data_IF_594605887633
#
_entry.id   IF_594605887633
#
_cell.length_a   1.000
_cell.length_b   1.000
_cell.length_c   1.000
_cell.angle_alpha   90.00
_cell.angle_beta   90.00
_cell.angle_gamma   90.00
#
_symmetry.space_group_name_H-M   'P 1'
#
loop_
_entity.id
_entity.type
_entity.pdbx_description
1 polymer ?
#
# COMPACT_ATOMS: atom_id res chain seq x y z
N UNK A 1 29.04 35.98 36.79
CA UNK A 1 29.07 34.94 36.14
C UNK A 1 27.82 33.53 36.46
N UNK A 2 26.85 34.29 35.71
CA UNK A 2 25.65 33.63 35.65
C UNK A 2 25.61 32.25 35.41
N UNK A 3 24.82 31.88 36.37
CA UNK A 3 24.37 30.48 35.99
C UNK A 3 23.64 30.09 34.75
N UNK A 4 23.92 29.06 34.01
CA UNK A 4 22.91 28.40 33.06
C UNK A 4 21.90 28.01 33.71
N UNK A 5 20.48 28.23 33.92
CA UNK A 5 19.89 27.87 33.57
C UNK A 5 19.45 27.05 32.16
N UNK A 6 19.59 25.83 32.49
CA UNK A 6 19.00 24.83 31.60
C UNK A 6 17.52 25.30 31.84
N UNK A 7 16.46 25.53 31.04
CA UNK A 7 15.15 25.75 30.91
C UNK A 7 14.94 24.27 30.45
N UNK A 8 14.23 23.71 31.76
CA UNK A 8 13.42 22.07 31.41
C UNK A 8 12.12 22.88 31.00
N UNK A 9 11.48 22.12 29.66
CA UNK A 9 10.39 22.49 28.86
C UNK A 9 9.55 21.10 29.33
N UNK A 10 8.65 20.69 29.86
CA UNK A 10 7.44 19.84 30.11
C UNK A 10 7.18 19.32 28.81
N UNK A 11 7.43 17.84 27.72
CA UNK A 11 7.70 17.62 26.37
C UNK A 11 5.87 17.66 26.47
N UNK A 12 5.86 17.16 25.11
CA UNK A 12 4.24 16.97 24.63
C UNK A 12 4.55 15.72 23.65
N UNK A 13 3.01 15.11 24.41
CA UNK A 13 2.79 13.73 23.46
C UNK A 13 1.96 13.78 22.36
N UNK A 14 2.15 13.74 21.33
CA UNK A 14 1.03 13.79 20.02
C UNK A 14 0.27 12.78 19.74
N UNK A 15 -1.31 12.48 19.06
CA UNK A 15 -1.78 11.16 18.83
C UNK A 15 -2.47 12.00 17.53
N UNK A 16 -2.37 11.15 16.48
CA UNK A 16 -3.48 10.85 15.08
C UNK A 16 -4.61 11.70 14.35
N UNK A 17 -3.73 11.98 13.03
CA UNK A 17 -5.15 13.23 12.63
C UNK A 17 -7.13 12.70 12.40
N UNK A 18 -7.88 13.66 12.68
CA UNK A 18 -9.63 12.94 11.92
C UNK A 18 -9.57 12.84 10.52
N UNK A 19 -10.19 12.12 9.81
CA UNK A 19 -10.53 12.45 8.57
C UNK A 19 -11.65 13.19 8.48
N UNK A 20 -11.39 13.78 7.14
CA UNK A 20 -11.82 15.46 6.71
C UNK A 20 -12.18 15.22 4.89
N UNK A 21 -12.45 13.96 4.66
CA UNK A 21 -12.29 13.89 3.39
C UNK A 21 -13.34 12.47 2.90
N UNK A 22 -14.88 12.54 2.83
CA UNK A 22 -15.31 11.60 1.96
C UNK A 22 -16.66 12.22 2.08
N UNK A 23 -16.97 13.17 1.15
CA UNK A 23 -18.02 14.00 0.73
C UNK A 23 -17.99 14.38 -0.98
N UNK A 24 -17.80 13.19 -1.59
CA UNK A 24 -17.30 13.74 -3.23
C UNK A 24 -17.85 12.45 -4.16
N UNK A 25 -19.02 12.07 -3.63
CA UNK A 25 -20.05 11.11 -4.72
C UNK A 25 -21.58 11.50 -4.62
N UNK A 26 -21.08 12.72 -5.90
CA UNK A 26 -22.97 13.16 -6.38
C UNK A 26 -23.54 11.84 -6.18
N UNK A 27 -24.63 12.29 -5.72
CA UNK A 27 -25.74 11.44 -5.64
C UNK A 27 -27.01 13.04 -5.75
N UNK A 28 -27.51 12.71 -7.06
CA UNK A 28 -28.70 13.64 -8.10
C UNK A 28 -29.50 14.36 -7.20
N UNK A 29 -29.29 15.79 -7.34
CA UNK A 29 -30.43 16.68 -6.20
C UNK A 29 -31.95 16.35 -6.24
N UNK A 30 -32.49 16.14 -4.80
CA UNK A 30 -33.77 16.72 -4.70
C UNK A 30 -33.76 17.98 -3.61
N UNK A 31 -33.86 18.99 -4.59
CA UNK A 31 -34.33 20.08 -3.55
C UNK A 31 -35.22 20.53 -4.51
N UNK A 32 -36.83 20.42 -3.96
CA UNK A 32 -38.15 21.12 -4.63
C UNK A 32 -38.06 22.81 -4.17
N UNK A 33 -38.41 22.54 -5.55
CA UNK A 33 -39.52 24.75 -5.55
C UNK A 33 -40.18 24.44 -6.43
N UNK A 34 -41.68 24.33 -5.08
CA UNK A 34 -42.92 24.50 -5.93
C UNK A 34 -42.93 25.35 -6.81
N UNK A 35 -43.84 25.19 -8.14
CA UNK A 35 -44.37 26.47 -9.15
C UNK A 35 -45.43 25.67 -10.02
N UNK A 36 -46.57 25.79 -9.95
CA UNK A 36 -47.97 25.67 -10.71
C UNK A 36 -48.00 25.12 -12.09
N UNK A 37 -48.33 24.24 -12.54
CA UNK A 37 -48.95 23.16 -13.30
C UNK A 37 -50.39 23.39 -14.06
N UNK A 38 -51.03 24.03 -14.97
CA UNK A 38 -52.25 23.52 -15.28
C UNK A 38 -52.85 22.01 -15.95
N UNK A 39 -53.33 21.47 -15.45
CA UNK A 39 -54.85 20.76 -16.72
C UNK A 39 -54.71 20.44 -18.55
N UNK A 40 -54.58 18.97 -18.37
CA UNK A 40 -55.19 18.26 -19.49
C UNK A 40 -55.11 17.11 -19.71
N UNK A 41 -55.72 15.87 -19.47
CA UNK A 41 -56.89 15.17 -19.76
C UNK A 41 -55.73 14.36 -20.91
N UNK A 42 -56.44 12.65 -21.09
CA UNK A 42 -57.49 12.02 -21.30
C UNK A 42 -57.04 10.84 -21.50
N UNK A 43 -57.67 9.21 -20.55
CA UNK A 43 -57.49 8.17 -21.61
C UNK A 43 -57.07 7.04 -20.62
N UNK A 44 -57.79 6.30 -19.52
CA UNK A 44 -58.61 5.25 -20.07
C UNK A 44 -57.49 3.87 -20.61
N UNK A 45 -57.75 2.76 -20.18
CA UNK A 45 -58.52 2.03 -18.95
C UNK A 45 -58.49 0.54 -19.01
N UNK A 46 -58.45 -0.30 -17.90
CA UNK A 46 -58.74 -1.71 -17.93
C UNK A 46 -56.98 -2.31 -17.53
N UNK A 47 -57.04 -3.13 -16.13
CA UNK A 47 -57.99 -3.58 -15.25
C UNK A 47 -57.17 -5.11 -15.29
N UNK A 48 -57.10 -5.67 -14.11
CA UNK A 48 -57.29 -6.96 -13.88
C UNK A 48 -57.02 -6.98 -12.83
N UNK A 49 -57.80 -7.55 -11.58
CA UNK A 49 -57.30 -7.65 -9.84
C UNK A 49 -57.58 -9.25 -9.88
N UNK A 50 -56.57 -9.38 -8.85
CA UNK A 50 -55.88 -10.28 -7.82
C UNK A 50 -57.02 -11.45 -7.82
N UNK A 51 -55.86 -12.87 -7.66
CA UNK A 51 -56.35 -14.05 -7.04
C UNK A 51 -55.51 -14.78 -5.89
N UNK A 52 -55.48 -14.28 -4.39
CA UNK A 52 -55.04 -15.11 -3.79
C UNK A 52 -55.03 -16.07 -3.44
N UNK A 53 -54.38 -16.98 -3.28
CA UNK A 53 -54.68 -18.62 -2.40
C UNK A 53 -53.60 -19.40 -1.57
N UNK A 54 -53.63 -19.57 -0.79
CA UNK A 54 -53.20 -20.45 0.22
C UNK A 54 -53.28 -21.99 -0.16
N UNK A 55 -52.16 -22.95 0.05
CA UNK A 55 -52.89 -23.65 1.18
C UNK A 55 -51.41 -24.60 1.09
N UNK A 56 -50.90 -24.89 2.03
CA UNK A 56 -49.85 -25.92 2.23
C UNK A 56 -49.80 -27.36 1.76
N UNK A 57 -49.20 -28.20 1.50
CA UNK A 57 -48.64 -29.29 1.94
C UNK A 57 -47.85 -30.10 0.65
N UNK A 58 -46.79 -30.49 0.96
CA UNK A 58 -45.88 -31.86 0.51
C UNK A 58 -44.54 -32.07 1.09
N UNK A 59 -44.49 -33.04 2.05
CA UNK A 59 -43.00 -33.52 2.38
C UNK A 59 -42.81 -35.17 1.48
N UNK A 60 -41.34 -35.11 1.57
CA UNK A 60 -40.66 -36.05 1.17
C UNK A 60 -40.23 -35.59 -0.23
N UNK A 61 -38.98 -36.55 -0.88
CA UNK A 61 -37.31 -37.10 -0.75
C UNK A 61 -36.20 -36.65 -0.15
N UNK A 62 -35.88 -37.19 0.66
CA UNK A 62 -34.15 -37.29 0.15
C UNK A 62 -33.88 -38.45 0.12
N UNK A 63 -32.94 -38.43 -0.43
CA UNK A 63 -32.61 -39.82 -1.13
C UNK A 63 -31.46 -40.23 0.18
N UNK A 64 -31.47 -40.65 1.49
CA UNK A 64 -30.50 -41.80 2.94
C UNK A 64 -29.31 -42.41 1.67
N UNK A 65 -28.14 -42.31 1.51
CA UNK A 65 -27.37 -42.60 1.39
C UNK A 65 -26.80 -44.04 2.75
N UNK A 66 -27.26 -45.18 2.07
CA UNK A 66 -27.00 -46.41 3.21
C UNK A 66 -25.56 -45.85 3.80
N UNK A 67 -25.69 -46.60 5.19
CA UNK A 67 -24.61 -45.93 6.22
C UNK A 67 -23.46 -47.16 5.22
N UNK A 68 -23.95 -48.04 4.99
CA UNK A 68 -22.55 -48.94 4.13
C UNK A 68 -21.69 -48.75 3.68
N UNK A 69 -22.36 -47.71 2.38
CA UNK A 69 -21.67 -46.89 1.63
C UNK A 69 -20.62 -45.88 2.24
N UNK A 70 -20.63 -45.33 3.43
CA UNK A 70 -20.23 -44.24 4.25
C UNK A 70 -19.09 -45.65 4.56
N UNK A 71 -19.65 -46.60 5.65
CA UNK A 71 -18.44 -47.64 6.30
C UNK A 71 -17.60 -48.26 4.76
N UNK A 72 -17.82 -48.44 3.87
CA UNK A 72 -16.71 -49.13 3.07
C UNK A 72 -15.89 -47.92 2.23
N UNK A 73 -16.28 -46.37 2.34
CA UNK A 73 -15.42 -45.32 1.92
C UNK A 73 -14.33 -45.33 2.94
N UNK A 74 -14.93 -45.27 4.23
CA UNK A 74 -14.12 -45.22 5.43
C UNK A 74 -13.01 -46.31 5.56
N UNK A 75 -13.62 -47.57 5.51
CA UNK A 75 -12.69 -48.68 5.14
C UNK A 75 -11.22 -48.94 4.30
N UNK A 76 -11.57 -48.19 3.17
CA UNK A 76 -10.96 -48.09 1.99
C UNK A 76 -9.59 -46.74 2.45
N UNK A 77 -9.86 -45.80 2.65
CA UNK A 77 -9.20 -44.84 3.30
C UNK A 77 -8.41 -45.09 4.56
N UNK A 78 -8.84 -46.05 5.36
CA UNK A 78 -8.24 -46.65 6.30
C UNK A 78 -6.82 -47.47 6.18
N UNK A 79 -7.43 -48.20 5.29
CA UNK A 79 -6.43 -49.18 4.15
C UNK A 79 -5.45 -48.49 3.26
N UNK A 80 -5.09 -47.75 3.33
CA UNK A 80 -4.48 -46.85 2.45
C UNK A 80 -3.61 -45.74 2.86
N UNK A 81 -4.37 -45.22 4.57
CA UNK A 81 -3.13 -44.89 5.49
C UNK A 81 -2.13 -46.03 6.12
N UNK A 82 -2.89 -46.96 6.54
CA UNK A 82 -1.35 -48.39 6.41
C UNK A 82 -0.51 -48.69 5.78
N UNK A 83 -1.20 -48.81 4.32
CA UNK A 83 -0.21 -48.79 3.31
C UNK A 83 1.17 -47.84 3.20
N UNK A 84 0.29 -46.75 3.24
CA UNK A 84 1.02 -45.49 3.17
C UNK A 84 2.26 -45.51 4.50
N UNK A 85 1.57 -46.27 5.78
CA UNK A 85 2.93 -45.52 6.82
C UNK A 85 3.33 -47.01 6.83
N UNK A 86 3.36 -48.05 6.29
CA UNK A 86 4.43 -49.31 5.44
C UNK A 86 5.05 -49.11 4.74
N UNK A 87 4.81 -48.05 3.78
CA UNK A 87 5.75 -47.92 2.94
C UNK A 87 6.81 -47.12 3.57
N UNK A 88 6.75 -45.84 4.31
CA UNK A 88 7.21 -44.92 5.09
C UNK A 88 8.36 -45.83 5.99
N UNK A 89 8.09 -46.99 6.81
CA UNK A 89 9.02 -47.73 7.26
C UNK A 89 9.90 -48.89 7.14
N UNK A 90 10.26 -49.31 6.20
CA UNK A 90 10.61 -50.50 5.06
C UNK A 90 11.85 -49.69 4.16
N UNK A 91 11.94 -48.60 4.42
CA UNK A 91 12.63 -48.25 3.25
C UNK A 91 14.08 -47.69 4.05
N UNK A 92 14.37 -47.69 5.21
CA UNK A 92 15.71 -47.38 5.69
C UNK A 92 16.08 -48.77 6.38
N UNK A 93 17.51 -49.04 5.30
CA UNK A 93 17.74 -50.06 5.67
C UNK A 93 19.01 -49.96 4.58
N UNK A 94 20.84 -50.14 5.73
CA UNK A 94 21.94 -50.46 5.06
C UNK A 94 22.88 -49.20 4.67
N UNK A 95 23.81 -49.21 5.30
CA UNK A 95 25.26 -49.12 4.49
C UNK A 95 26.21 -47.65 4.60
N UNK A 96 26.97 -47.64 5.70
CA UNK A 96 28.31 -46.73 5.52
C UNK A 96 29.43 -47.26 5.46
N UNK A 97 30.58 -46.67 4.66
CA UNK A 97 31.67 -46.66 5.62
C UNK A 97 31.97 -45.34 5.43
N UNK A 98 32.26 -44.79 7.02
CA UNK A 98 33.44 -43.57 7.53
C UNK A 98 34.60 -42.82 6.56
N UNK A 99 34.23 -41.46 6.67
CA UNK A 99 35.61 -40.59 7.23
C UNK A 99 35.27 -39.46 7.88
N UNK A 100 36.09 -38.95 8.62
CA UNK A 100 35.76 -37.96 10.01
C UNK A 100 35.74 -36.36 8.77
N UNK A 101 35.40 -35.36 9.65
CA UNK A 101 34.89 -34.89 10.65
C UNK A 101 34.92 -32.94 10.59
N UNK A 102 33.64 -33.02 10.74
CA UNK A 102 33.36 -30.96 11.04
C UNK A 102 31.96 -31.36 10.83
N UNK A 103 31.21 -30.34 12.23
CA UNK A 103 29.56 -30.38 12.83
C UNK A 103 29.18 -29.00 11.93
N UNK A 104 27.93 -28.68 11.52
CA UNK A 104 27.15 -28.20 11.23
C UNK A 104 25.84 -28.89 10.57
N UNK A 105 24.44 -29.08 11.35
CA UNK A 105 23.16 -29.57 10.94
C UNK A 105 22.50 -28.97 9.62
N UNK A 106 22.42 -29.94 8.68
CA UNK A 106 21.75 -29.66 7.76
C UNK A 106 20.04 -30.31 8.05
N UNK A 107 18.93 -29.59 7.43
CA UNK A 107 17.85 -29.98 7.56
C UNK A 107 17.17 -29.49 5.83
N UNK A 108 17.50 -30.96 5.03
CA UNK A 108 16.93 -30.45 3.60
C UNK A 108 15.30 -29.89 2.96
N UNK A 109 15.43 -29.49 2.30
CA UNK A 109 14.47 -28.66 1.51
C UNK A 109 13.72 -29.70 0.25
N UNK A 110 12.64 -29.07 0.44
CA UNK A 110 11.42 -30.12 -1.23
C UNK A 110 10.59 -28.80 -1.71
N UNK A 111 10.58 -28.63 -2.74
CA UNK A 111 9.88 -28.02 -3.49
C UNK A 111 8.10 -28.15 -3.30
N UNK A 112 7.46 -27.28 -3.57
CA UNK A 112 6.00 -26.94 -4.40
C UNK A 112 5.70 -26.64 -5.50
N UNK A 113 5.32 -27.02 -6.86
CA UNK A 113 5.60 -25.92 -7.55
C UNK A 113 3.78 -25.65 -8.52
N UNK A 114 3.59 -24.22 -8.01
CA UNK A 114 2.20 -24.01 -8.06
C UNK A 114 2.53 -22.65 -8.82
N UNK A 115 2.17 -23.07 -10.74
CA UNK A 115 1.32 -22.19 -11.89
C UNK A 115 0.75 -22.94 -12.20
N UNK A 116 -0.42 -23.17 -12.63
CA UNK A 116 -1.25 -23.49 -14.20
C UNK A 116 -0.31 -22.41 -15.17
N UNK A 117 0.02 -22.85 -15.92
CA UNK A 117 0.64 -22.11 -17.54
C UNK A 117 -0.72 -21.80 -17.73
N UNK A 118 -1.04 -20.43 -18.27
CA UNK A 118 -2.32 -19.52 -19.20
C UNK A 118 -2.11 -20.72 -20.25
N UNK A 119 -2.93 -21.19 -20.81
CA UNK A 119 -3.49 -21.55 -22.26
C UNK A 119 -3.12 -20.68 -23.59
N UNK A 120 -1.98 -21.27 -24.15
CA UNK A 120 -1.87 -20.00 -25.36
C UNK A 120 -2.69 -20.46 -26.67
N UNK A 121 -3.74 -19.74 -27.37
CA UNK A 121 -4.43 -19.98 -28.15
C UNK A 121 -3.60 -19.99 -29.21
N UNK A 122 -3.98 -21.09 -30.39
CA UNK A 122 -3.42 -21.40 -31.87
C UNK A 122 -3.61 -20.42 -32.86
N UNK A 123 -2.85 -19.89 -33.13
CA UNK A 123 -2.97 -19.31 -34.64
C UNK A 123 -1.79 -19.46 -35.72
N UNK A 124 -1.90 -19.52 -36.90
CA UNK A 124 -0.53 -19.84 -37.03
C UNK A 124 0.05 -18.68 -38.02
N UNK A 125 1.59 -19.40 -38.08
CA UNK A 125 2.35 -18.34 -38.66
C UNK A 125 3.90 -18.72 -38.74
N UNK A 126 4.30 -20.24 -39.68
CA UNK A 126 5.48 -20.93 -39.84
C UNK A 126 6.70 -19.36 -40.19
N UNK A 127 7.84 -19.07 -39.37
CA UNK A 127 9.17 -18.70 -39.99
C UNK A 127 9.90 -19.33 -38.88
N UNK A 128 10.73 -20.32 -39.43
CA UNK A 128 12.21 -20.93 -39.14
C UNK A 128 13.04 -19.46 -38.27
N UNK A 129 13.67 -19.65 -37.36
CA UNK A 129 15.23 -18.86 -36.97
C UNK A 129 15.68 -19.59 -35.72
N UNK A 130 16.62 -19.82 -35.68
CA UNK A 130 17.50 -20.11 -34.45
C UNK A 130 16.59 -20.15 -33.08
N UNK A 131 17.38 -21.46 -32.67
CA UNK A 131 17.17 -21.45 -30.71
C UNK A 131 18.29 -21.11 -30.43
N UNK A 132 18.88 -19.32 -29.88
CA UNK A 132 19.10 -18.50 -28.87
C UNK A 132 18.79 -19.21 -27.32
N UNK A 133 19.80 -19.84 -26.57
CA UNK A 133 19.32 -20.65 -25.06
C UNK A 133 19.08 -19.22 -24.87
N UNK A 134 17.53 -18.58 -24.00
CA UNK A 134 17.59 -17.52 -23.33
C UNK A 134 18.38 -17.86 -22.00
N UNK A 135 19.21 -17.66 -21.33
CA UNK A 135 19.76 -17.23 -20.49
C UNK A 135 18.42 -17.15 -19.51
N UNK A 136 18.40 -17.51 -18.25
CA UNK A 136 16.90 -17.55 -17.69
C UNK A 136 17.74 -15.93 -16.98
N UNK A 137 17.03 -14.54 -17.23
CA UNK A 137 17.51 -13.31 -16.64
C UNK A 137 17.35 -13.59 -14.85
N UNK A 138 18.26 -13.87 -14.04
CA UNK A 138 18.52 -13.67 -12.77
C UNK A 138 17.80 -12.45 -12.68
N UNK A 139 16.64 -12.67 -11.76
CA UNK A 139 16.03 -10.88 -10.95
C UNK A 139 16.73 -10.58 -10.40
N UNK A 140 17.32 -9.23 -11.16
CA UNK A 140 18.08 -8.32 -10.04
C UNK A 140 17.06 -7.50 -8.83
N UNK A 141 18.05 -7.62 -7.99
CA UNK A 141 17.21 -6.71 -6.41
C UNK A 141 18.20 -4.99 -6.72
N UNK A 142 17.24 -3.98 -6.25
CA UNK A 142 18.24 -2.96 -6.02
C UNK A 142 17.92 -2.43 -4.53
N UNK A 143 18.88 -1.90 -3.85
CA UNK A 143 18.59 -1.11 -2.50
C UNK A 143 18.55 0.35 -2.99
N UNK A 144 17.69 1.59 -2.41
CA UNK A 144 17.72 2.68 -2.59
C UNK A 144 17.82 3.30 -0.98
N UNK A 145 18.99 4.24 -0.46
CA UNK A 145 18.71 4.61 0.41
C UNK A 145 17.60 5.37 0.77
N UNK A 146 16.67 5.83 2.05
CA UNK A 146 15.59 6.69 2.61
C UNK A 146 16.12 7.72 3.04
N UNK A 147 15.70 9.03 3.32
CA UNK A 147 15.72 10.20 3.98
C UNK A 147 14.68 10.54 4.39
N UNK A 148 14.63 11.60 5.29
CA UNK A 148 13.32 12.07 6.08
C UNK A 148 12.89 11.50 6.79
N UNK A 149 11.67 11.97 7.84
CA UNK A 149 11.13 12.06 9.13
C UNK A 149 9.81 12.07 9.04
N UNK A 150 9.13 11.72 9.99
CA UNK A 150 7.65 12.39 9.93
C UNK A 150 7.59 13.73 10.39
N UNK A 151 8.50 14.25 11.89
CA UNK A 151 8.75 15.31 12.35
C UNK A 151 9.21 16.02 11.44
N UNK A 152 8.39 17.66 11.41
CA UNK A 152 9.00 18.27 10.38
C UNK A 152 9.28 18.13 9.10
N UNK A 153 9.90 17.49 8.58
CA UNK A 153 10.00 16.94 7.11
C UNK A 153 8.01 16.54 7.13
N UNK A 154 7.73 15.56 7.02
CA UNK A 154 6.76 14.92 7.02
C UNK A 154 6.17 13.93 5.84
N UNK A 155 7.72 13.22 5.14
CA UNK A 155 7.87 12.43 4.03
C UNK A 155 8.87 12.12 4.37
N UNK A 156 8.85 11.15 3.92
CA UNK A 156 10.41 9.79 3.49
C UNK A 156 10.40 9.75 2.23
N UNK A 157 12.05 10.14 1.30
CA UNK A 157 12.28 10.00 0.12
C UNK A 157 13.35 9.35 -0.05
N UNK A 158 13.31 8.92 -1.35
CA UNK A 158 14.82 8.26 -2.05
C UNK A 158 14.96 9.27 -3.03
N UNK A 159 16.47 8.50 -3.78
CA UNK A 159 16.96 9.31 -4.84
C UNK A 159 16.80 8.66 -5.80
N UNK A 160 16.47 8.94 -7.35
CA UNK A 160 16.01 8.52 -8.50
C UNK A 160 17.28 8.83 -9.60
N UNK A 161 18.24 8.50 -10.09
CA UNK A 161 19.02 9.15 -11.40
C UNK A 161 18.41 9.09 -12.72
N UNK A 162 17.75 10.14 -13.63
CA UNK A 162 17.03 10.10 -14.50
C UNK A 162 17.83 11.00 -15.47
N UNK A 163 17.70 10.77 -16.45
CA UNK A 163 17.77 11.01 -17.68
C UNK A 163 19.63 10.69 -18.58
N UNK A 164 20.07 11.37 -19.73
CA UNK A 164 20.93 11.19 -20.49
C UNK A 164 22.02 12.67 -20.49
N UNK A 165 23.36 13.24 -19.45
CA UNK A 165 23.60 12.23 -18.25
C UNK A 165 22.67 11.78 -17.25
N UNK A 166 23.03 11.08 -16.24
CA UNK A 166 22.15 10.70 -14.97
C UNK A 166 22.02 11.74 -14.26
N UNK A 167 21.10 12.57 -13.66
CA UNK A 167 20.95 12.98 -12.52
C UNK A 167 19.94 12.98 -11.19
N UNK A 168 20.44 13.06 -10.29
CA UNK A 168 19.37 12.93 -9.00
C UNK A 168 18.32 13.57 -8.86
N UNK A 169 17.09 12.90 -8.51
CA UNK A 169 15.86 13.40 -8.10
C UNK A 169 15.49 12.93 -6.86
N UNK A 170 15.34 13.69 -5.58
CA UNK A 170 14.63 13.37 -4.60
C UNK A 170 13.20 13.34 -4.65
N UNK A 171 12.40 11.82 -4.31
CA UNK A 171 11.08 11.85 -4.84
C UNK A 171 10.73 11.07 -3.38
N UNK A 172 9.59 11.60 -2.88
CA UNK A 172 8.75 11.38 -1.73
C UNK A 172 8.20 9.87 -2.03
N UNK A 173 8.43 8.92 -1.20
CA UNK A 173 7.76 7.33 -1.43
C UNK A 173 6.30 7.09 -1.02
N UNK A 174 5.36 6.60 -2.28
CA UNK A 174 4.16 7.26 -2.09
C UNK A 174 3.50 5.66 -2.42
N UNK A 175 3.35 5.09 -1.49
CA UNK A 175 2.11 3.81 -1.85
C UNK A 175 0.58 3.73 -2.62
N UNK A 176 0.25 4.58 -1.97
CA UNK A 176 -1.10 5.46 -2.35
C UNK A 176 -1.25 5.91 -4.15
N UNK A 177 0.05 6.28 -4.51
CA UNK A 177 -0.20 6.73 -5.76
C UNK A 177 0.47 5.82 -7.08
N UNK A 178 0.03 5.83 -8.24
CA UNK A 178 0.14 5.08 -9.54
C UNK A 178 1.73 6.16 -9.92
N UNK A 179 1.17 7.08 -10.48
CA UNK A 179 2.22 7.65 -11.23
C UNK A 179 3.33 8.10 -10.27
N UNK A 180 4.87 7.93 -10.74
CA UNK A 180 6.02 8.50 -10.23
C UNK A 180 5.97 9.99 -10.93
N UNK A 181 6.50 10.86 -10.95
CA UNK A 181 6.50 11.86 -11.55
C UNK A 181 7.64 13.39 -11.00
N UNK A 182 8.04 13.72 -11.84
CA UNK A 182 9.13 15.07 -11.08
C UNK A 182 8.45 16.05 -11.72
N UNK A 183 8.86 17.17 -11.09
CA UNK A 183 9.01 18.92 -11.45
C UNK A 183 9.74 19.11 -13.11
N UNK A 184 9.31 19.70 -13.78
CA UNK A 184 9.62 19.87 -14.70
C UNK A 184 9.37 21.35 -15.46
N UNK A 185 10.46 21.72 -16.05
CA UNK A 185 10.94 22.74 -16.92
C UNK A 185 10.25 22.80 -18.50
N UNK A 186 8.68 22.75 -18.51
CA UNK A 186 8.06 22.41 -19.77
C UNK A 186 7.27 22.97 -20.44
N UNK A 187 7.58 24.52 -20.47
CA UNK A 187 8.05 25.31 -19.51
C UNK A 187 7.02 25.47 -17.99
N UNK A 188 7.44 25.24 -16.62
CA UNK A 188 6.87 25.37 -16.07
C UNK A 188 5.64 26.46 -15.20
N UNK A 189 4.46 26.07 -15.05
CA UNK A 189 3.25 27.11 -14.94
C UNK A 189 3.61 27.78 -13.45
N UNK A 190 3.57 26.69 -12.57
CA UNK A 190 3.49 26.69 -10.96
C UNK A 190 3.90 25.37 -10.43
N UNK A 191 5.62 25.71 -9.98
CA UNK A 191 6.04 24.56 -9.38
C UNK A 191 7.37 25.08 -8.08
N UNK A 192 7.09 24.33 -6.68
CA UNK A 192 8.24 24.48 -6.13
C UNK A 192 9.63 24.81 -6.30
N UNK A 193 10.16 25.19 -5.84
CA UNK A 193 11.69 24.88 -5.64
C UNK A 193 12.10 23.86 -4.87
N UNK A 194 12.51 22.96 -5.68
CA UNK A 194 12.85 21.55 -5.13
C UNK A 194 14.75 21.94 -4.52
N UNK A 195 14.98 20.74 -4.41
CA UNK A 195 16.44 20.87 -4.23
C UNK A 195 17.53 20.64 -5.38
N UNK A 196 16.71 19.72 -6.62
CA UNK A 196 17.54 19.57 -8.04
C UNK A 196 16.90 20.67 -9.10
N UNK A 197 17.66 20.69 -10.00
CA UNK A 197 17.34 21.78 -10.71
C UNK A 197 15.98 21.12 -11.72
N UNK A 198 14.98 21.68 -12.13
CA UNK A 198 13.76 20.81 -12.62
C UNK A 198 14.06 20.16 -14.32
N UNK A 199 13.61 18.81 -14.03
CA UNK A 199 13.95 18.12 -15.38
C UNK A 199 13.63 18.57 -16.90
N UNK A 200 14.14 18.85 -17.80
CA UNK A 200 13.98 18.76 -19.20
C UNK A 200 13.88 17.96 -19.89
N UNK A 201 12.33 17.59 -20.37
CA UNK A 201 12.02 16.57 -21.28
C UNK A 201 12.73 17.03 -22.64
N UNK A 202 13.28 16.29 -23.56
CA UNK A 202 13.75 16.37 -24.64
C UNK A 202 12.22 15.90 -25.53
N UNK A 203 11.95 16.73 -26.78
CA UNK A 203 10.38 16.89 -27.15
C UNK A 203 10.17 15.51 -27.49
N UNK A 204 11.47 14.61 -27.97
CA UNK A 204 11.11 13.34 -28.66
C UNK A 204 10.44 12.33 -27.43
N UNK A 205 11.34 12.58 -26.44
CA UNK A 205 10.68 11.29 -25.00
C UNK A 205 9.46 12.10 -24.62
N UNK A 206 8.57 12.73 -25.14
CA UNK A 206 7.16 13.17 -24.96
C UNK A 206 6.15 11.87 -25.40
N UNK A 207 5.49 11.54 -24.70
CA UNK A 207 4.68 9.76 -24.75
C UNK A 207 3.56 10.22 -25.25
N UNK A 208 3.36 9.30 -26.49
CA UNK A 208 2.23 10.04 -27.47
C UNK A 208 0.66 9.43 -26.75
N UNK A 209 0.34 9.76 -26.85
CA UNK A 209 -1.63 9.37 -26.39
C UNK A 209 -2.13 7.58 -26.79
N UNK A 210 -1.21 7.07 -27.94
CA UNK A 210 -1.71 5.67 -28.05
C UNK A 210 -0.36 5.10 -27.71
N UNK A 211 0.30 5.17 -26.30
CA UNK A 211 1.27 4.24 -25.81
C UNK A 211 0.40 3.20 -24.59
N UNK A 212 0.82 2.39 -24.63
CA UNK A 212 -0.38 1.10 -23.46
C UNK A 212 -0.26 2.10 -22.33
N UNK A 213 0.57 2.48 -21.59
CA UNK A 213 0.76 2.87 -20.28
C UNK A 213 -0.41 4.53 -20.07
N UNK A 214 -0.38 4.83 -21.53
CA UNK A 214 -1.56 6.38 -21.58
C UNK A 214 -2.87 5.78 -21.24
N UNK A 215 -2.64 4.34 -22.33
CA UNK A 215 -4.56 4.09 -22.43
C UNK A 215 -4.90 3.97 -21.53
N UNK A 216 -3.82 3.15 -20.70
CA UNK A 216 -4.38 2.50 -19.18
C UNK A 216 -4.57 3.58 -18.14
N UNK A 217 -3.66 4.68 -18.48
CA UNK A 217 -3.98 6.07 -17.48
C UNK A 217 -5.59 6.81 -17.36
N UNK A 218 -5.70 6.96 -19.09
CA UNK A 218 -6.57 8.01 -19.25
C UNK A 218 -8.13 6.86 -19.49
N UNK A 219 -7.27 5.84 -20.11
CA UNK A 219 -8.67 5.20 -20.30
C UNK A 219 -9.17 5.41 -21.73
N UNK A 220 -9.94 4.27 -21.80
CA UNK A 220 -10.46 4.12 -23.43
C UNK A 220 -11.74 5.50 -23.97
N UNK A 221 -11.91 6.12 -22.93
CA UNK A 221 -13.34 7.53 -22.81
C UNK A 221 -12.71 8.56 -23.24
N UNK A 222 -11.08 8.75 -22.68
CA UNK A 222 -10.78 10.46 -23.38
C UNK A 222 -9.90 10.25 -24.06
N UNK A 223 -9.74 9.24 -25.13
CA UNK A 223 -9.09 9.19 -26.45
C UNK A 223 -9.38 10.24 -27.81
N UNK A 224 -7.88 11.04 -27.76
CA UNK A 224 -8.12 12.00 -28.87
C UNK A 224 -6.87 12.04 -29.81
N UNK A 225 -7.75 11.34 -30.77
CA UNK A 225 -6.92 12.15 -31.51
C UNK A 225 -5.75 12.60 -32.37
N UNK A 226 -6.04 13.95 -32.21
CA UNK A 226 -5.29 15.25 -32.37
C UNK A 226 -4.75 15.56 -31.58
N UNK A 227 -4.41 14.62 -30.18
CA UNK A 227 -3.42 14.68 -29.04
C UNK A 227 -2.28 14.45 -29.61
N UNK A 228 -1.13 15.35 -29.26
CA UNK A 228 0.20 14.94 -29.62
C UNK A 228 1.35 14.45 -28.38
N UNK A 229 0.49 14.62 -27.10
CA UNK A 229 0.94 14.70 -25.84
C UNK A 229 -0.23 13.62 -24.93
N UNK A 230 0.36 12.86 -23.89
CA UNK A 230 -0.68 12.07 -23.11
C UNK A 230 -0.45 12.67 -21.85
N UNK A 231 -1.47 13.30 -21.36
CA UNK A 231 -1.78 14.37 -20.46
C UNK A 231 -1.80 13.73 -18.94
N UNK A 232 -1.62 13.92 -17.75
CA UNK A 232 -2.31 13.50 -16.56
C UNK A 232 -2.40 14.64 -15.97
N UNK A 233 -3.24 14.24 -14.80
CA UNK A 233 -3.87 15.47 -13.76
C UNK A 233 -4.17 14.12 -12.77
N UNK A 234 -3.29 14.51 -11.55
CA UNK A 234 -3.47 14.17 -10.40
C UNK A 234 -3.96 14.97 -9.15
N UNK A 235 -4.92 14.29 -8.34
CA UNK A 235 -5.40 15.11 -7.33
C UNK A 235 -5.14 14.41 -5.85
N UNK A 236 -4.50 14.49 -5.22
CA UNK A 236 -4.38 14.05 -3.59
C UNK A 236 -5.32 13.84 -2.73
N UNK A 237 -5.07 13.56 -1.80
CA UNK A 237 -6.20 12.75 -0.84
C UNK A 237 -5.97 14.40 -0.05
N UNK A 238 -5.47 15.57 0.07
CA UNK A 238 -5.16 16.77 0.57
C UNK A 238 -5.38 17.50 -0.45
N UNK A 239 -6.03 17.38 -1.55
CA UNK A 239 -6.64 18.51 -2.34
C UNK A 239 -5.92 19.34 -3.32
N UNK A 240 -4.37 18.98 -3.02
CA UNK A 240 -3.48 19.22 -3.98
C UNK A 240 -3.51 18.83 -5.20
N UNK A 241 -2.89 18.86 -6.56
CA UNK A 241 -2.41 18.62 -7.43
C UNK A 241 -1.39 18.65 -8.40
N UNK A 242 -1.16 17.79 -9.37
CA UNK A 242 0.02 17.92 -9.96
C UNK A 242 -0.89 17.74 -11.35
N UNK A 243 -0.59 18.34 -12.46
CA UNK A 243 -0.81 18.11 -13.86
C UNK A 243 0.52 18.00 -14.65
N UNK A 244 0.60 17.89 -15.66
CA UNK A 244 1.88 17.53 -16.65
C UNK A 244 1.48 16.39 -17.83
N UNK A 245 2.70 16.67 -18.85
CA UNK A 245 2.83 15.25 -19.23
C UNK A 245 3.49 13.68 -18.99
N UNK A 246 3.09 12.86 -19.78
CA UNK A 246 3.61 11.46 -19.67
C UNK A 246 5.03 11.49 -20.48
N UNK A 247 6.78 11.17 -19.99
CA UNK A 247 7.59 11.35 -20.35
C UNK A 247 8.23 10.30 -20.48
N UNK A 248 9.39 9.38 -21.53
CA UNK A 248 9.90 8.30 -21.28
C UNK A 248 11.11 8.71 -21.47
N UNK A 249 12.30 8.13 -20.46
CA UNK A 249 13.83 8.71 -20.32
C UNK A 249 14.38 7.58 -19.80
N UNK A 250 15.60 7.71 -19.94
CA UNK A 250 16.44 6.39 -18.77
C UNK A 250 16.48 7.21 -17.51
N UNK A 251 16.54 5.84 -16.77
CA UNK A 251 16.92 5.99 -15.39
C UNK A 251 18.58 4.68 -14.81
N UNK A 252 18.67 5.41 -14.32
CA UNK A 252 20.00 4.56 -13.63
C UNK A 252 19.79 4.00 -12.70
N UNK A 253 19.73 2.66 -12.59
CA UNK A 253 19.47 2.05 -11.14
C UNK A 253 20.60 1.28 -11.13
N UNK A 254 21.19 1.10 -9.70
CA UNK A 254 22.68 0.16 -9.01
C UNK A 254 21.94 -1.15 -8.84
N UNK A 255 22.09 -2.39 -8.90
CA UNK A 255 21.51 -3.82 -8.05
C UNK A 255 22.33 -3.93 -7.19
N UNK A 256 22.05 -5.22 -6.61
CA UNK A 256 22.95 -5.05 -5.12
C UNK A 256 24.18 -5.86 -5.34
N UNK A 257 24.22 -6.40 -6.21
CA UNK A 257 25.56 -6.95 -6.96
C UNK A 257 26.81 -5.82 -7.18
N UNK A 258 26.62 -4.66 -7.40
CA UNK A 258 26.67 -3.23 -7.88
C UNK A 258 26.91 -2.98 -9.40
N UNK A 259 25.80 -3.68 -10.24
CA UNK A 259 25.83 -3.67 -11.72
C UNK A 259 24.92 -2.42 -11.58
N UNK A 260 25.13 -1.40 -12.89
CA UNK A 260 24.42 -0.41 -13.31
C UNK A 260 23.45 -0.57 -14.52
N UNK A 261 21.73 -0.60 -14.23
CA UNK A 261 21.08 -0.78 -15.43
C UNK A 261 20.55 0.44 -15.30
N UNK A 262 20.58 0.54 -17.03
CA UNK A 262 19.70 2.02 -17.48
C UNK A 262 18.79 1.14 -18.04
N UNK A 263 17.18 1.81 -17.55
CA UNK A 263 16.42 1.26 -17.97
C UNK A 263 15.55 2.33 -18.63
N UNK A 264 14.71 1.66 -19.26
CA UNK A 264 13.71 3.01 -20.37
C UNK A 264 12.04 2.91 -19.07
N UNK A 265 12.09 4.15 -18.77
CA UNK A 265 10.95 4.29 -18.21
C UNK A 265 9.64 5.48 -18.17
N UNK A 266 8.76 4.78 -18.38
CA UNK A 266 7.53 6.12 -18.61
C UNK A 266 7.15 6.58 -17.42
N UNK A 267 7.43 8.36 -17.06
CA UNK A 267 6.69 9.12 -15.41
C UNK A 267 6.12 10.46 -16.40
N UNK A 268 5.82 10.80 -14.99
CA UNK A 268 4.95 11.94 -14.94
C UNK A 268 6.15 13.54 -15.07
N UNK A 269 6.00 13.99 -16.20
CA UNK A 269 6.61 15.67 -16.23
C UNK A 269 5.73 16.57 -15.99
N UNK A 270 5.59 16.72 -14.73
CA UNK A 270 4.65 17.86 -14.33
C UNK A 270 5.19 19.11 -13.70
N UNK A 271 4.61 19.93 -14.82
CA UNK A 271 4.69 21.82 -15.03
C UNK A 271 3.70 22.46 -14.23
N UNK A 272 2.62 21.77 -13.68
CA UNK A 272 1.80 22.72 -12.78
C UNK A 272 1.46 22.17 -11.64
N UNK A 273 1.85 22.45 -10.14
CA UNK A 273 1.35 22.22 -9.40
C UNK A 273 0.70 23.12 -8.38
N UNK A 274 -0.07 22.15 -7.65
CA UNK A 274 -1.33 23.02 -6.69
C UNK A 274 -1.47 22.73 -5.32
N UNK A 275 -1.88 23.77 -4.51
CA UNK A 275 -1.94 23.12 -3.03
C UNK A 275 -1.14 23.23 -2.38
N UNK A 276 -0.06 21.87 -1.60
CA UNK A 276 0.73 21.82 -0.43
C UNK A 276 2.12 21.49 -1.40
N UNK A 277 1.75 21.16 -2.25
CA UNK A 277 2.72 20.80 -3.54
C UNK A 277 3.83 22.08 -4.25
N UNK A 278 3.24 23.00 -3.51
CA UNK A 278 3.72 24.50 -4.06
C UNK A 278 4.71 25.03 -2.82
N UNK A 279 4.28 24.28 -1.63
CA UNK A 279 5.50 24.71 -0.47
C UNK A 279 7.12 24.83 -0.76
N UNK A 280 7.58 26.07 -0.57
CA UNK A 280 9.01 25.96 -0.95
C UNK A 280 9.73 27.02 0.09
N UNK A 281 10.98 26.26 0.24
CA UNK A 281 11.50 25.32 -0.46
C UNK A 281 11.16 23.98 -0.44
N UNK A 282 10.84 23.17 -1.01
CA UNK A 282 10.26 21.72 -1.17
C UNK A 282 11.59 20.70 -0.95
N UNK A 283 11.10 19.92 0.22
CA UNK A 283 12.65 18.48 0.19
C UNK A 283 12.55 17.77 -0.56
N UNK A 284 11.81 17.70 -1.82
CA UNK A 284 11.65 16.11 -3.10
C UNK A 284 11.30 17.45 -4.46
N UNK A 285 11.43 16.57 -5.11
CA UNK A 285 11.75 17.11 -6.58
C UNK A 285 10.35 16.71 -7.17
N UNK A 286 9.40 15.47 -6.72
CA UNK A 286 8.41 14.69 -7.44
C UNK A 286 7.93 13.46 -6.32
N UNK A 287 7.06 13.20 -6.72
CA UNK A 287 6.38 11.51 -5.58
C UNK A 287 7.13 10.54 -7.04
N UNK A 288 7.62 9.18 -5.96
CA UNK A 288 7.42 7.77 -6.57
C UNK A 288 6.58 7.27 -6.07
N UNK A 289 5.67 7.34 -7.22
CA UNK A 289 4.27 6.40 -7.23
C UNK A 289 4.82 4.81 -7.18
N UNK A 290 4.28 4.42 -6.38
CA UNK A 290 5.13 2.43 -6.37
C UNK A 290 3.48 1.45 -5.66
N UNK A 291 1.80 2.31 -6.68
CA UNK A 291 0.83 1.55 -6.24
C UNK A 291 0.94 -0.13 -7.13
N UNK A 292 -0.27 -0.81 -7.62
CA UNK A 292 -0.27 -1.78 -8.20
C UNK A 292 -0.64 -1.61 -9.87
N UNK A 293 -0.58 -0.23 -10.02
CA UNK A 293 -1.03 0.53 -11.56
C UNK A 293 0.00 -0.03 -12.71
N UNK A 294 0.14 -0.28 -13.62
CA UNK A 294 0.70 -1.16 -14.58
C UNK A 294 1.69 0.69 -14.93
N UNK A 295 1.10 1.94 -14.72
CA UNK A 295 2.18 2.92 -14.77
C UNK A 295 2.92 2.85 -13.79
N UNK A 296 3.26 2.24 -12.95
CA UNK A 296 3.43 2.65 -11.57
C UNK A 296 5.36 1.57 -11.81
N UNK A 297 6.42 2.16 -11.36
CA UNK A 297 7.51 1.98 -11.21
C UNK A 297 7.61 0.42 -11.65
N UNK A 298 7.36 0.37 -9.93
CA UNK A 298 7.49 -1.40 -9.48
C UNK A 298 7.36 -2.29 -10.66
N UNK A 299 6.15 -2.24 -11.22
CA UNK A 299 5.16 -2.76 -12.15
C UNK A 299 5.92 -2.52 -13.29
N UNK A 300 6.30 -1.46 -14.19
CA UNK A 300 7.39 -1.08 -15.68
C UNK A 300 8.56 -2.36 -14.77
N UNK A 301 9.37 -2.12 -13.57
CA UNK A 301 10.60 -2.64 -13.74
C UNK A 301 10.49 -4.06 -13.62
N UNK A 302 8.92 -4.90 -13.62
CA UNK A 302 8.74 -6.29 -13.01
C UNK A 302 8.19 -6.20 -14.65
N UNK A 303 7.69 -5.79 -15.37
CA UNK A 303 7.33 -6.22 -16.61
C UNK A 303 8.52 -6.39 -18.00
N UNK A 304 9.65 -5.61 -17.64
CA UNK A 304 11.30 -5.56 -18.02
C UNK A 304 12.16 -7.13 -17.31
N UNK A 305 10.98 -7.15 -16.31
CA UNK A 305 11.90 -8.47 -15.84
C UNK A 305 12.87 -8.02 -15.37
N UNK A 306 13.28 -6.78 -14.60
CA UNK A 306 14.28 -6.36 -13.60
C UNK A 306 14.23 -6.80 -11.98
N UNK A 307 13.29 -6.91 -11.92
CA UNK A 307 12.57 -6.84 -10.96
C UNK A 307 11.38 -8.24 -10.48
N UNK A 308 11.45 -9.00 -9.16
CA UNK A 308 10.81 -9.87 -8.90
C UNK A 308 9.01 -9.56 -8.32
N UNK A 309 8.54 -8.42 -8.82
CA UNK A 309 7.45 -7.58 -8.95
C UNK A 309 7.43 -7.62 -7.21
N UNK A 310 8.14 -7.88 -6.73
CA UNK A 310 8.42 -7.12 -5.10
C UNK A 310 8.89 -5.93 -4.68
N UNK A 311 8.40 -5.35 -3.87
CA UNK A 311 8.93 -4.18 -3.25
C UNK A 311 9.07 -4.09 -1.90
N UNK A 312 9.92 -3.11 -0.74
CA UNK A 312 9.64 -3.38 0.73
C UNK A 312 10.21 -1.93 1.01
N UNK A 313 10.17 -1.34 2.25
CA UNK A 313 11.05 -0.12 2.90
C UNK A 313 11.23 -0.32 4.13
N UNK A 314 11.49 -0.16 4.48
CA UNK A 314 12.60 0.32 6.37
C UNK A 314 12.60 1.37 6.43
N UNK A 315 11.79 2.38 7.19
CA UNK A 315 11.79 3.72 7.44
C UNK A 315 12.30 3.95 8.88
N UNK A 316 13.47 4.68 8.73
CA UNK A 316 14.08 4.94 10.37
C UNK A 316 13.26 6.04 10.51
N UNK A 317 13.50 6.12 12.51
CA UNK A 317 12.46 7.28 12.88
C UNK A 317 12.93 8.62 13.02
N UNK A 318 14.87 7.87 13.43
CA UNK A 318 15.57 9.04 13.54
C UNK A 318 15.86 9.08 12.17
N UNK A 319 16.46 10.50 11.92
CA UNK A 319 17.38 11.13 10.92
C UNK A 319 18.80 10.59 10.83
N UNK A 320 19.61 10.83 11.95
CA UNK A 320 20.81 10.03 12.08
C UNK A 320 20.92 8.53 11.37
N UNK A 321 19.80 7.38 11.59
CA UNK A 321 19.83 6.24 11.00
C UNK A 321 19.47 5.57 9.74
N UNK A 322 18.97 6.46 9.16
CA UNK A 322 18.48 6.19 7.95
C UNK A 322 17.72 5.08 7.69
N UNK A 323 16.98 5.18 6.70
CA UNK A 323 16.15 3.58 6.01
C UNK A 323 16.46 3.36 5.15
N UNK A 324 16.05 2.03 4.41
CA UNK A 324 16.36 1.82 2.70
C UNK A 324 15.13 1.39 2.44
N UNK A 325 14.88 1.06 0.69
CA UNK A 325 14.01 0.41 0.18
C UNK A 325 14.94 -0.19 -0.77
N UNK A 326 14.14 -1.70 -1.23
CA UNK A 326 14.58 -2.60 -1.90
C UNK A 326 13.65 -2.60 -3.02
N UNK A 327 14.04 -2.95 -4.15
CA UNK A 327 13.10 -3.08 -5.65
C UNK A 327 13.45 -4.66 -6.03
N UNK A 328 12.86 -5.62 -5.72
CA UNK A 328 13.50 -6.99 -5.70
C UNK A 328 13.11 -7.98 -4.22
N UNK A 329 13.27 -9.43 -4.24
CA UNK A 329 13.04 -10.67 -3.49
C UNK A 329 14.12 -10.57 -2.51
N UNK A 330 15.42 -10.20 -2.49
CA UNK A 330 16.56 -10.52 -1.94
C UNK A 330 16.55 -9.90 -0.19
N UNK A 331 15.91 -9.18 0.30
CA UNK A 331 15.61 -8.65 1.00
C UNK A 331 14.38 -8.52 1.80
N UNK A 332 13.51 -9.98 1.35
CA UNK A 332 12.64 -10.19 2.12
C UNK A 332 13.26 -10.93 3.20
N UNK A 333 12.77 -10.74 4.15
CA UNK A 333 13.01 -11.29 5.44
C UNK A 333 12.22 -12.47 5.57
N UNK A 334 12.81 -13.75 5.71
CA UNK A 334 12.92 -15.57 5.48
C UNK A 334 12.26 -15.71 6.97
N UNK A 335 11.88 -15.05 8.11
CA UNK A 335 11.13 -15.24 9.04
C UNK A 335 10.82 -14.12 10.04
N UNK A 336 10.01 -13.69 10.77
CA UNK A 336 9.02 -12.60 11.56
C UNK A 336 8.19 -12.00 10.68
N UNK A 337 7.70 -12.27 9.45
CA UNK A 337 7.07 -11.48 8.85
C UNK A 337 5.36 -11.82 8.85
N UNK A 338 4.16 -10.68 8.77
CA UNK A 338 3.07 -11.21 9.38
C UNK A 338 2.74 -10.57 7.45
N UNK A 339 1.68 -11.91 7.05
CA UNK A 339 1.39 -11.55 4.95
C UNK A 339 -0.06 -11.13 5.59
N UNK A 340 -0.70 -10.41 5.21
CA UNK A 340 -2.24 -10.14 4.81
C UNK A 340 -2.62 -10.35 3.10
N UNK A 341 -3.67 -10.91 2.99
CA UNK A 341 -3.84 -11.09 1.36
C UNK A 341 -4.41 -9.50 1.35
N UNK A 342 -3.86 -8.73 0.20
CA UNK A 342 -4.28 -7.44 -0.35
C UNK A 342 -5.75 -7.75 -0.95
N UNK A 343 -6.44 -7.33 -0.60
CA UNK A 343 -7.73 -7.18 -1.31
C UNK A 343 -7.43 -6.75 -3.03
N UNK A 344 -7.77 -7.49 -3.59
CA UNK A 344 -8.49 -6.90 -5.13
C UNK A 344 -9.58 -5.81 -5.54
N UNK A 345 -10.04 -5.41 -5.80
CA UNK A 345 -11.16 -4.16 -5.80
C UNK A 345 -10.81 -2.99 -6.64
N UNK A 346 -11.84 -2.14 -6.66
CA UNK A 346 -11.62 -1.03 -7.81
C UNK A 346 -11.19 0.00 -6.99
N UNK A 347 -9.28 -0.17 -8.27
CA UNK A 347 -8.36 1.23 -7.63
C UNK A 347 -6.99 -0.21 -7.49
N UNK A 348 -6.06 0.78 -7.22
CA UNK A 348 -4.28 0.56 -7.53
C UNK A 348 -4.14 0.46 -5.88
N UNK A 349 -4.27 0.85 -4.79
CA UNK A 349 -3.95 0.98 -3.56
C UNK A 349 -3.61 -0.56 -2.53
N UNK A 350 -3.06 -0.36 -1.95
CA UNK A 350 -2.49 -1.35 -1.53
C UNK A 350 -3.92 -1.67 -0.30
N UNK A 351 -4.79 -2.16 -0.31
CA UNK A 351 -5.84 -2.39 1.10
C UNK A 351 -6.23 -3.82 1.30
N UNK A 352 -6.79 -3.90 2.43
CA UNK A 352 -6.63 -5.36 3.37
C UNK A 352 -8.29 -4.78 4.07
N UNK A 353 -8.57 -5.53 4.64
CA UNK A 353 -10.07 -5.37 5.80
C UNK A 353 -9.29 -5.79 7.09
N UNK A 354 -9.60 -5.10 8.46
CA UNK A 354 -9.29 -5.38 9.65
C UNK A 354 -10.95 -5.50 10.18
N UNK A 355 -10.72 -6.97 11.25
CA UNK A 355 -12.03 -7.10 12.04
C UNK A 355 -11.93 -6.23 12.76
N UNK A 356 -11.43 -5.74 13.39
CA UNK A 356 -10.83 -4.99 14.56
C UNK A 356 -9.39 -4.43 14.99
N UNK A 357 -10.15 -2.93 15.62
CA UNK A 357 -8.89 -2.12 16.18
C UNK A 357 -8.82 -1.98 17.09
N UNK A 358 -7.74 -2.07 18.41
CA UNK A 358 -7.86 -1.75 19.60
C UNK A 358 -6.74 -0.96 19.74
N UNK A 359 -7.19 -0.70 20.93
CA UNK A 359 -6.53 0.07 21.99
C UNK A 359 -5.97 -0.68 23.50
N UNK A 360 -4.94 -1.33 23.46
CA UNK A 360 -4.99 -2.12 24.33
C UNK A 360 -5.96 -3.31 24.56
N UNK A 361 -6.79 -3.89 25.54
CA UNK A 361 -7.84 -4.26 25.31
C UNK A 361 -9.24 -3.40 24.94
N UNK A 362 -8.85 -2.13 24.20
CA UNK A 362 -10.11 -1.74 24.43
C UNK A 362 -10.61 -1.68 22.75
N UNK A 363 -11.55 -2.10 22.53
CA UNK A 363 -11.96 -2.28 20.52
C UNK A 363 -12.71 -0.61 20.56
N UNK A 364 -11.91 -0.24 19.43
CA UNK A 364 -12.35 1.21 19.11
C UNK A 364 -13.38 1.05 17.96
N UNK A 365 -13.48 -0.10 17.36
CA UNK A 365 -14.03 0.43 15.85
C UNK A 365 -15.80 -0.22 16.33
N UNK A 366 -16.79 0.54 16.07
CA UNK A 366 -18.40 0.13 16.35
C UNK A 366 -18.48 -1.00 16.19
N UNK A 367 -18.75 -2.05 17.22
CA UNK A 367 -19.24 -3.19 17.40
C UNK A 367 -19.13 -4.07 15.76
N UNK A 368 -18.26 -4.74 15.08
CA UNK A 368 -19.04 -5.10 14.25
C UNK A 368 -18.83 -4.83 12.59
N UNK A 369 -18.44 -3.50 12.43
CA UNK A 369 -17.82 -3.21 10.83
C UNK A 369 -16.77 -3.55 10.59
N UNK A 370 -16.28 -4.03 9.29
CA UNK A 370 -15.26 -4.27 8.80
C UNK A 370 -14.80 -2.97 8.53
N UNK A 371 -13.43 -2.85 9.09
CA UNK A 371 -12.68 -1.33 8.53
C UNK A 371 -11.75 -1.61 7.27
N UNK A 372 -12.12 -0.68 6.48
CA UNK A 372 -11.07 -0.97 5.74
C UNK A 372 -9.53 -0.03 6.01
N UNK A 373 -8.11 -0.83 5.38
CA UNK A 373 -7.06 -0.10 5.95
C UNK A 373 -5.91 -0.12 4.69
N UNK A 374 -5.56 1.21 4.58
CA UNK A 374 -4.94 1.30 3.13
C UNK A 374 -3.29 1.65 3.82
N UNK A 375 -2.58 0.60 2.93
CA UNK A 375 -0.92 0.87 3.47
C UNK A 375 -0.45 2.00 2.44
N UNK A 376 0.04 2.74 3.55
CA UNK A 376 0.55 4.46 2.53
C UNK A 376 1.29 4.91 3.22
N UNK A 377 2.71 4.99 1.78
CA UNK A 377 3.92 5.78 2.61
C UNK A 377 3.71 7.46 2.39
N UNK A 378 2.94 7.71 1.77
CA UNK A 378 2.74 9.38 1.04
C UNK A 378 2.15 9.58 2.18
N UNK A 379 0.99 8.97 3.01
CA UNK A 379 0.51 9.54 4.38
C UNK A 379 1.77 9.56 5.76
N UNK A 380 1.41 10.81 6.09
CA UNK A 380 2.88 11.08 7.46
C UNK A 380 2.47 10.42 8.78
N UNK A 381 1.12 10.16 8.35
CA UNK A 381 -0.07 10.05 10.42
C UNK A 381 -0.79 8.66 9.37
N UNK A 382 -1.23 8.47 10.52
CA UNK A 382 -1.82 7.19 10.37
C UNK A 382 -3.62 8.38 10.72
N UNK A 383 -4.35 8.29 9.49
CA UNK A 383 -6.09 8.46 9.72
C UNK A 383 -7.10 7.57 10.22
N UNK A 384 -7.37 7.82 11.18
CA UNK A 384 -8.75 6.66 11.52
C UNK A 384 -10.01 7.60 11.20
N UNK A 385 -10.87 6.66 11.27
CA UNK A 385 -12.35 6.94 10.74
C UNK A 385 -12.78 8.00 12.59
N UNK A 386 -13.70 9.27 11.91
CA UNK A 386 -14.03 9.57 13.11
C UNK A 386 -14.37 9.10 14.08
N UNK A 387 -15.19 7.96 14.48
CA UNK A 387 -15.50 7.38 15.54
C UNK A 387 -14.26 6.61 16.16
N UNK A 388 -14.09 5.62 15.92
CA UNK A 388 -12.70 5.04 16.33
C UNK A 388 -11.30 5.84 16.72
N UNK A 389 -11.14 7.19 16.01
CA UNK A 389 -10.30 8.67 16.37
C UNK A 389 -10.72 8.83 17.90
N UNK A 390 -12.19 9.31 18.00
CA UNK A 390 -12.91 10.08 19.20
C UNK A 390 -12.86 8.69 20.28
N UNK A 391 -12.90 7.15 20.25
CA UNK A 391 -12.70 6.40 20.67
C UNK A 391 -11.36 6.01 21.74
N UNK A 392 -10.49 6.77 20.37
CA UNK A 392 -9.05 6.50 20.57
C UNK A 392 -8.74 7.53 21.90
N UNK A 393 -8.73 9.44 21.53
CA UNK A 393 -8.58 10.13 22.06
C UNK A 393 -9.65 10.24 23.56
N UNK A 394 -10.93 9.63 23.67
CA UNK A 394 -11.38 9.09 24.61
C UNK A 394 -10.68 8.61 26.06
N UNK A 395 -10.07 7.06 25.19
CA UNK A 395 -9.26 6.53 25.50
C UNK A 395 -7.85 7.07 26.70
N UNK A 396 -6.94 7.78 25.74
CA UNK A 396 -5.74 8.57 25.90
C UNK A 396 -6.24 9.99 26.77
N UNK A 397 -7.37 10.44 27.14
CA UNK A 397 -7.45 11.45 28.22
C UNK A 397 -7.70 10.67 29.85
N UNK A 398 -8.01 9.41 29.93
CA UNK A 398 -8.20 8.32 30.88
C UNK A 398 -7.13 7.61 31.14
N UNK A 399 -5.35 7.70 30.82
CA UNK A 399 -4.42 7.20 31.15
C UNK A 399 -3.94 7.57 32.30
N UNK A 400 -3.74 9.31 32.99
CA UNK A 400 -2.97 9.48 33.85
C UNK A 400 -3.70 11.16 34.27
N UNK A 401 -3.67 11.07 35.52
CA UNK A 401 -3.66 12.50 36.43
C UNK A 401 -2.46 13.49 35.94
N UNK A 402 -1.39 12.84 35.36
CA UNK A 402 -0.20 13.56 35.00
C UNK A 402 -0.14 14.37 34.03
N UNK A 403 -1.25 13.59 32.74
CA UNK A 403 -0.99 14.16 31.36
C UNK A 403 -2.27 14.47 30.91
N UNK A 404 -2.24 15.40 30.68
CA UNK A 404 -3.17 16.48 30.72
C UNK A 404 -3.43 16.78 29.29
N UNK A 405 -4.81 17.12 28.57
CA UNK A 405 -4.44 17.72 27.32
C UNK A 405 -3.92 19.18 27.08
N UNK A 406 -3.25 19.36 25.60
CA UNK A 406 -3.02 20.82 26.07
C UNK A 406 -3.16 21.55 24.68
N UNK A 407 -4.16 22.44 24.71
CA UNK A 407 -4.68 22.99 23.64
C UNK A 407 -4.15 23.93 23.16
N UNK A 408 -3.06 24.46 23.65
CA UNK A 408 -1.96 25.37 23.26
C UNK A 408 -1.17 25.15 22.52
N UNK A 409 -0.68 23.74 21.92
CA UNK A 409 0.15 22.90 21.08
C UNK A 409 -0.96 22.37 19.84
N UNK A 410 -0.72 23.31 18.43
CA UNK A 410 -1.45 22.97 17.70
C UNK A 410 -0.90 22.46 16.46
N UNK A 411 0.21 21.59 16.73
CA UNK A 411 0.93 20.62 16.12
C UNK A 411 0.20 19.50 15.38
N UNK A 412 -1.15 19.29 16.07
CA UNK A 412 -1.55 17.91 16.06
C UNK A 412 -2.82 18.44 16.51
N UNK A 413 -4.52 17.95 15.83
CA UNK A 413 -5.65 17.86 16.73
C UNK A 413 -5.72 17.32 18.03
N UNK A 414 -5.05 16.91 18.32
CA UNK A 414 -4.86 16.29 20.17
C UNK A 414 -3.36 16.14 20.33
N UNK A 415 -3.01 17.09 21.82
CA UNK A 415 -2.02 17.69 21.99
C UNK A 415 -1.90 17.00 23.56
N UNK A 416 -0.94 16.32 24.32
CA UNK A 416 -1.42 16.42 25.98
C UNK A 416 0.51 17.09 26.26
N UNK A 417 0.28 16.93 27.46
CA UNK A 417 1.19 18.10 28.79
C UNK A 417 1.57 16.81 29.70
N UNK A 418 2.94 16.59 30.01
CA UNK A 418 3.31 16.18 31.51
C UNK A 418 3.57 17.03 31.94
N UNK A 419 3.14 16.94 33.54
CA UNK A 419 3.07 17.19 34.52
C UNK A 419 4.92 17.12 35.08
N UNK A 420 5.76 16.32 34.12
CA UNK A 420 7.17 16.01 34.48
C UNK A 420 8.26 16.18 33.29
N UNK A 421 8.86 16.49 33.39
CA UNK A 421 9.93 16.60 31.75
C UNK A 421 10.00 15.22 31.28
N UNK A 422 9.58 15.37 30.08
CA UNK A 422 9.78 14.62 28.96
C UNK A 422 10.91 14.91 27.69
N UNK A 423 11.67 13.91 27.61
CA UNK A 423 12.78 14.22 26.88
C UNK A 423 12.43 13.21 25.33
N UNK A 424 12.30 11.75 25.69
CA UNK A 424 12.10 11.24 24.67
C UNK A 424 10.59 10.51 24.77
N UNK A 425 10.50 9.34 24.04
CA UNK A 425 8.95 8.58 24.32
C UNK A 425 9.32 7.61 24.78
N UNK A 426 10.83 7.32 25.47
CA UNK A 426 10.73 6.52 25.96
C UNK A 426 10.30 6.80 27.62
N UNK A 427 10.53 8.28 27.85
CA UNK A 427 10.37 8.76 29.39
C UNK A 427 8.20 8.28 29.50
N UNK A 428 7.66 8.21 28.83
CA UNK A 428 6.47 8.30 28.78
C UNK A 428 5.39 6.74 28.08
N UNK A 429 6.29 5.87 27.28
CA UNK A 429 5.94 5.03 26.69
C UNK A 429 5.10 3.85 27.56
N UNK A 430 5.37 4.26 28.54
CA UNK A 430 4.92 2.62 29.41
C UNK A 430 3.63 2.76 29.93
N UNK A 431 2.90 4.48 29.84
CA UNK A 431 1.64 5.03 30.33
C UNK A 431 0.67 4.93 29.13
N UNK A 432 1.03 4.17 27.66
CA UNK A 432 0.55 4.05 26.85
C UNK A 432 -0.16 2.41 26.04
N UNK A 433 -1.14 2.06 25.55
CA UNK A 433 -1.08 0.66 25.17
C UNK A 433 -1.25 0.74 23.45
N UNK A 434 0.14 -0.26 23.46
CA UNK A 434 0.07 -0.41 21.68
C UNK A 434 -1.70 -0.65 20.83
N UNK A 435 -1.86 0.04 20.06
CA UNK A 435 -3.06 0.02 19.06
C UNK A 435 -2.58 -1.95 18.43
N UNK A 436 -3.62 -2.36 17.97
CA UNK A 436 -3.78 -3.41 17.37
C UNK A 436 -4.81 -3.81 16.08
N UNK A 437 -4.22 -3.85 14.97
CA UNK A 437 -5.17 -4.30 14.05
C UNK A 437 -5.12 -6.07 13.80
N UNK A 438 -6.86 -6.34 13.94
CA UNK A 438 -7.00 -7.74 13.68
C UNK A 438 -7.46 -7.83 12.67
N UNK A 439 -6.47 -8.88 11.81
CA UNK A 439 -7.19 -9.67 10.38
C UNK A 439 -7.88 -10.73 10.34
N UNK A 440 -9.08 -11.08 9.55
CA UNK A 440 -9.69 -11.98 9.52
C UNK A 440 -8.91 -13.15 9.24
N UNK A 441 -9.74 -13.98 10.28
CA UNK A 441 -9.21 -15.90 10.34
C UNK A 441 -9.17 -16.46 8.90
N UNK A 442 -8.60 -16.97 8.42
CA UNK A 442 -9.04 -18.06 7.42
C UNK A 442 -9.45 -19.29 8.07
N UNK A 443 -9.86 -19.96 7.52
CA UNK A 443 -10.69 -21.66 8.38
C UNK A 443 -9.37 -22.58 9.08
N UNK A 444 -8.00 -22.05 8.65
CA UNK A 444 -7.16 -22.66 9.34
C UNK A 444 -5.99 -21.97 9.58
N UNK A 445 -6.05 -21.03 9.39
CA UNK A 445 -5.06 -19.65 10.38
C UNK A 445 -5.11 -19.21 11.29
N UNK A 446 -4.20 -18.73 12.34
CA UNK A 446 -4.58 -18.41 13.19
C UNK A 446 -4.78 -16.57 12.86
N UNK A 447 -5.67 -15.98 14.05
CA UNK A 447 -5.74 -14.55 13.73
C UNK A 447 -4.16 -13.61 13.59
N UNK A 448 -4.29 -12.71 12.72
CA UNK A 448 -2.95 -12.21 11.73
C UNK A 448 -2.82 -10.76 12.87
N UNK A 449 -2.12 -10.14 13.93
CA UNK A 449 -2.53 -9.12 14.28
C UNK A 449 -1.02 -8.18 13.83
N UNK A 450 -1.42 -7.17 13.34
CA UNK A 450 -0.52 -5.96 13.43
C UNK A 450 -0.36 -5.02 14.45
N UNK A 451 0.51 -4.83 15.33
CA UNK A 451 0.74 -3.98 16.74
C UNK A 451 2.17 -3.00 16.31
N UNK A 452 1.13 -2.23 16.67
CA UNK A 452 1.49 -0.83 17.16
C UNK A 452 2.08 -0.12 18.15
N UNK A 453 3.01 -0.22 18.71
CA UNK A 453 3.62 0.00 19.68
C UNK A 453 3.25 1.62 19.95
N UNK A 454 3.88 2.16 21.17
CA UNK A 454 3.44 3.42 21.70
C UNK A 454 4.48 4.36 20.99
N UNK A 455 5.61 4.06 20.60
CA UNK A 455 7.08 4.50 20.15
C UNK A 455 6.88 4.54 18.96
N UNK A 456 5.75 4.21 17.54
CA UNK A 456 5.36 4.05 16.55
C UNK A 456 4.31 5.13 16.22
N UNK A 457 3.71 5.17 17.04
CA UNK A 457 2.23 6.17 17.05
C UNK A 457 2.53 7.80 18.09
N UNK A 458 3.44 7.86 19.21
CA UNK A 458 3.84 9.50 19.75
C UNK A 458 4.65 9.62 19.50
N UNK A 459 4.60 11.11 18.78
CA UNK A 459 5.38 12.06 18.66
C UNK A 459 5.65 13.10 19.99
N UNK A 460 6.90 13.38 20.37
CA UNK A 460 7.03 14.79 20.68
C UNK A 460 7.39 15.96 20.28
N UNK A 461 6.63 16.93 20.26
CA UNK A 461 6.50 18.33 20.21
C UNK A 461 7.80 19.40 20.64
N UNK A 462 8.46 19.97 20.16
CA UNK A 462 9.77 20.41 20.49
C UNK A 462 9.02 22.21 20.49
N UNK A 463 8.12 22.88 21.14
CA UNK A 463 7.67 23.81 20.95
C UNK A 463 8.78 24.90 21.27
N UNK A 464 9.36 25.83 20.36
CA UNK A 464 10.35 26.57 20.42
C UNK A 464 9.47 28.35 20.54
N UNK A 465 9.46 28.47 22.24
CA UNK A 465 8.90 29.69 22.53
C UNK A 465 10.05 30.81 22.46
#
# INVERSE_FOLDING_TARGET
>A
MEEEKKLLLPGVVMIAVPDQLALGLLSPDEEGVAAEEPVRSCGEARGIEVAEEDYAARWRERRVLSLCRVAEALLVLAALAVAGHYCLYYSAGVGVPFSREEPWREGRSFLLPLYPKARASQDSGSIKAGAGAAEAMENSTAVLPIRGNVFRDREYYTSMYIGNPPRPYFLDIDTGSDLTWLQCDAPCTNCAKGPNPLYKPAKRNVVLPRHPLCEELVGNQNYCDTCKQCDYDIIYADQSSSMGVLARDNMQLITADGEKEILDIVFGCGYDQQGKLLASPANVDGILGLSNAAISLPTQLASQGIISNVFGHCMAKDHSSGGYMFLGDDYIPRWGMTWVPIRSGPGNLYRTEVQKVNYGDHQLDARGKLTQVIFDSGSSYTYLPHGEYTNLIASLKSLSPSLLQDDSDQTLPFCMKADFPVRSVDDVKQLFKPLTLVFKKKWFILPRTFTIPPEDYLIISVSFH
#
